data_IF_684642363316
#
_entry.id   IF_684642363316
#
_cell.length_a   1.000
_cell.length_b   1.000
_cell.length_c   1.000
_cell.angle_alpha   90.00
_cell.angle_beta   90.00
_cell.angle_gamma   90.00
#
_symmetry.space_group_name_H-M   'P 1'
#
loop_
_entity.id
_entity.type
_entity.pdbx_description
1 polymer ?
#
# COMPACT_ATOMS: atom_id res chain seq x y z
N UNK A 1 11.81 27.79 -16.64
CA UNK A 1 10.89 26.92 -16.68
C UNK A 1 9.32 27.22 -16.72
N UNK A 2 8.95 27.25 -17.34
CA UNK A 2 7.27 27.23 -17.57
C UNK A 2 6.51 26.63 -16.24
N UNK A 3 6.00 27.67 -15.27
CA UNK A 3 4.74 27.09 -14.20
C UNK A 3 3.39 26.95 -14.71
N UNK A 4 3.39 25.36 -14.22
CA UNK A 4 2.08 24.52 -14.56
C UNK A 4 0.60 25.47 -14.10
N UNK A 5 0.63 26.18 -13.78
CA UNK A 5 -0.55 26.81 -12.76
C UNK A 5 -1.70 27.75 -14.26
N UNK A 6 -0.95 27.48 -15.33
CA UNK A 6 -1.49 27.95 -16.68
C UNK A 6 -2.99 27.26 -16.42
N UNK A 7 -4.46 27.74 -16.63
CA UNK A 7 -5.70 26.91 -16.66
C UNK A 7 -5.85 25.76 -18.14
N UNK A 8 -5.00 26.06 -19.36
CA UNK A 8 -4.48 24.90 -20.55
C UNK A 8 -4.57 23.91 -19.41
N UNK A 9 -3.75 23.56 -18.40
CA UNK A 9 -3.79 22.47 -17.91
C UNK A 9 -4.61 21.70 -16.86
N UNK A 10 -5.16 22.69 -16.68
CA UNK A 10 -6.67 22.56 -15.73
C UNK A 10 -7.68 22.28 -16.53
N UNK A 11 -8.01 21.08 -17.56
CA UNK A 11 -9.68 21.28 -18.10
C UNK A 11 -10.82 21.03 -16.69
N UNK A 12 -11.30 21.68 -16.75
CA UNK A 12 -12.85 21.83 -15.76
C UNK A 12 -13.46 20.21 -16.32
N UNK A 13 -13.06 19.19 -16.03
CA UNK A 13 -14.19 18.31 -16.35
C UNK A 13 -15.34 17.89 -15.71
N UNK A 14 -16.14 17.82 -15.68
CA UNK A 14 -17.73 17.79 -14.90
C UNK A 14 -17.38 16.99 -13.93
N UNK A 15 -17.26 17.55 -12.54
CA UNK A 15 -17.51 16.41 -11.71
C UNK A 15 -18.39 15.47 -10.89
N UNK A 16 -18.46 14.06 -11.89
CA UNK A 16 -20.15 13.26 -12.14
C UNK A 16 -20.02 13.05 -10.58
N UNK A 17 -19.11 12.97 -9.51
CA UNK A 17 -19.18 12.10 -8.76
C UNK A 17 -18.10 12.91 -7.24
N UNK A 18 -18.77 13.14 -6.08
CA UNK A 18 -17.63 13.85 -5.13
C UNK A 18 -17.58 12.19 -3.84
N UNK A 19 -16.22 11.86 -3.90
CA UNK A 19 -15.17 10.90 -3.37
C UNK A 19 -15.15 11.55 -1.98
N UNK A 20 -15.23 10.72 -0.51
CA UNK A 20 -14.92 11.18 0.58
C UNK A 20 -13.03 11.05 0.31
N UNK A 21 -12.39 11.35 0.06
CA UNK A 21 -10.73 11.62 -0.37
C UNK A 21 -10.24 12.03 1.32
N UNK A 22 -9.02 11.58 1.70
CA UNK A 22 -8.35 11.87 2.84
C UNK A 22 -6.76 11.91 2.21
N UNK A 23 -5.97 12.91 2.22
CA UNK A 23 -4.62 12.46 1.77
C UNK A 23 -3.67 12.87 2.82
N UNK A 24 -2.80 12.36 2.78
CA UNK A 24 -1.45 12.04 3.98
C UNK A 24 -0.55 12.11 3.06
N UNK A 25 0.93 13.22 3.47
CA UNK A 25 1.59 13.41 3.16
C UNK A 25 2.89 13.44 3.78
N UNK A 26 4.23 13.15 3.35
CA UNK A 26 5.35 13.14 4.03
C UNK A 26 5.92 14.80 4.31
N UNK A 27 6.67 14.94 5.08
CA UNK A 27 7.53 16.57 5.07
C UNK A 27 8.66 16.62 5.59
N UNK A 28 9.46 17.03 5.13
CA UNK A 28 10.70 17.21 6.22
C UNK A 28 10.73 17.93 7.50
N UNK A 29 10.54 16.77 8.52
CA UNK A 29 10.76 17.57 10.15
C UNK A 29 10.53 16.37 11.16
N UNK A 30 9.90 16.63 12.26
CA UNK A 30 9.49 15.90 12.99
C UNK A 30 8.53 14.66 12.36
N UNK A 31 7.50 15.44 11.56
CA UNK A 31 6.08 14.33 11.45
C UNK A 31 6.43 13.65 10.45
N UNK A 32 7.75 13.22 9.80
CA UNK A 32 7.90 12.03 9.08
C UNK A 32 7.33 10.85 8.75
N UNK A 33 6.27 10.47 9.64
CA UNK A 33 5.79 9.31 9.68
C UNK A 33 4.40 9.06 9.80
N UNK A 34 3.99 10.22 9.00
CA UNK A 34 2.02 10.44 8.90
C UNK A 34 1.39 9.27 8.01
N UNK A 35 2.25 8.98 7.03
CA UNK A 35 1.97 8.04 6.02
C UNK A 35 2.26 5.99 6.87
N UNK A 36 3.14 6.05 7.47
CA UNK A 36 3.27 5.34 8.49
C UNK A 36 2.44 4.87 9.24
N UNK A 37 2.52 5.67 10.05
CA UNK A 37 1.26 5.51 11.22
C UNK A 37 -0.07 5.83 10.91
N UNK A 38 -0.83 5.97 9.68
CA UNK A 38 -1.55 5.91 9.17
C UNK A 38 -1.95 4.91 8.50
N UNK A 39 -1.06 4.10 7.75
CA UNK A 39 -1.11 2.51 7.37
C UNK A 39 -1.16 1.94 8.41
N UNK A 40 -0.09 2.13 10.02
CA UNK A 40 -0.30 1.08 10.58
C UNK A 40 -1.81 1.63 11.40
N UNK A 41 -2.23 1.94 11.84
CA UNK A 41 -3.50 2.92 12.10
C UNK A 41 -4.61 1.97 11.63
N UNK A 42 -4.74 1.82 9.92
CA UNK A 42 -5.41 1.38 9.62
C UNK A 42 -5.28 -0.32 9.81
N UNK A 43 -4.16 -0.85 9.64
CA UNK A 43 -4.12 -2.08 9.93
C UNK A 43 -4.56 -2.76 11.28
N UNK A 44 -4.52 -1.93 12.52
CA UNK A 44 -4.45 -2.31 14.00
C UNK A 44 -6.07 -2.48 13.98
N UNK A 45 -6.64 -1.69 12.80
CA UNK A 45 -8.40 -1.69 13.14
C UNK A 45 -8.81 -2.40 12.06
N UNK A 46 -8.39 -3.41 11.31
CA UNK A 46 -8.85 -4.38 10.55
C UNK A 46 -9.45 -5.19 11.55
N UNK A 47 -10.88 -5.51 11.03
CA UNK A 47 -11.72 -7.08 11.54
C UNK A 47 -11.40 -8.46 10.57
N UNK A 48 -11.44 -7.90 9.50
CA UNK A 48 -11.32 -9.22 8.40
C UNK A 48 -10.60 -9.73 7.32
N UNK A 49 -9.60 -8.25 6.99
CA UNK A 49 -9.05 -8.33 5.80
C UNK A 49 -8.20 -7.31 5.34
N UNK A 50 -6.81 -7.57 5.11
CA UNK A 50 -5.72 -6.31 4.79
C UNK A 50 -5.10 -7.23 3.64
N UNK A 51 -4.84 -6.46 2.13
CA UNK A 51 -4.99 -6.46 1.36
C UNK A 51 -2.89 -5.14 1.05
N UNK A 52 -2.54 -5.68 1.14
CA UNK A 52 -1.11 -4.51 0.33
C UNK A 52 -0.98 -5.14 -1.30
N UNK A 53 -0.56 -4.28 -2.14
CA UNK A 53 0.33 -4.12 -3.34
C UNK A 53 1.47 -3.49 -2.86
N UNK A 54 2.95 -3.97 -3.54
CA UNK A 54 3.70 -3.00 -3.40
C UNK A 54 4.67 -3.46 -4.00
N UNK A 55 5.43 -2.74 -5.02
CA UNK A 55 6.30 -2.85 -5.59
C UNK A 55 7.95 -3.50 -4.63
N UNK A 56 8.07 -2.66 -3.52
CA UNK A 56 9.26 -2.81 -2.67
C UNK A 56 8.54 -3.04 -1.34
N UNK A 57 8.95 -4.33 -0.84
CA UNK A 57 8.52 -4.45 0.41
C UNK A 57 9.64 -4.76 2.01
N UNK A 58 9.87 -3.44 2.36
CA UNK A 58 10.70 -3.49 3.75
C UNK A 58 10.47 -2.71 4.61
N UNK A 59 9.20 -2.91 5.12
CA UNK A 59 8.62 -2.05 5.85
C UNK A 59 9.06 -1.67 7.32
N UNK A 60 9.03 -0.62 7.79
CA UNK A 60 9.28 -0.13 9.05
C UNK A 60 8.93 -1.15 10.07
N UNK A 61 9.08 -1.44 11.35
CA UNK A 61 9.16 -2.19 12.23
C UNK A 61 7.61 -1.92 13.15
N UNK A 62 7.30 -0.58 12.78
CA UNK A 62 6.14 -0.40 13.20
C UNK A 62 4.97 -0.75 12.49
N UNK A 63 4.76 -1.18 11.04
CA UNK A 63 4.67 -1.81 9.85
C UNK A 63 4.35 -3.59 10.30
N UNK A 64 5.01 -3.49 10.19
CA UNK A 64 5.67 -5.29 10.64
C UNK A 64 5.08 -5.55 11.83
N UNK A 65 5.09 -5.14 13.00
CA UNK A 65 4.45 -5.20 14.18
C UNK A 65 2.79 -5.20 13.91
N UNK A 66 2.39 -4.20 13.28
CA UNK A 66 0.88 -4.16 12.72
C UNK A 66 0.53 -5.73 12.20
N UNK A 67 1.27 -6.03 11.18
CA UNK A 67 0.63 -6.81 10.03
C UNK A 67 1.23 -7.92 10.97
N UNK A 68 1.86 -8.26 11.55
CA UNK A 68 1.68 -9.43 12.73
C UNK A 68 0.65 -9.91 13.54
N UNK A 69 0.97 -9.04 14.57
CA UNK A 69 -0.82 -8.63 15.51
C UNK A 69 -2.22 -8.84 14.81
N UNK A 70 -1.75 -8.26 13.46
CA UNK A 70 -3.69 -8.69 12.97
C UNK A 70 -3.59 -10.02 12.31
N UNK A 71 -2.55 -10.94 11.88
CA UNK A 71 -2.30 -11.98 11.25
C UNK A 71 -2.50 -13.00 12.48
N UNK A 72 -2.10 -13.30 13.59
CA UNK A 72 -1.81 -13.58 14.79
C UNK A 72 -3.46 -13.34 15.00
N UNK A 73 -3.57 -11.79 14.89
CA UNK A 73 -5.35 -11.98 15.63
C UNK A 73 -6.45 -12.23 15.08
N UNK A 74 -6.17 -13.26 13.99
CA UNK A 74 -6.96 -13.94 12.95
C UNK A 74 -7.64 -13.22 11.73
N UNK A 75 -7.21 -11.76 11.68
CA UNK A 75 -7.20 -10.88 10.32
C UNK A 75 -6.62 -11.69 9.25
N UNK A 76 -7.24 -11.48 8.08
CA UNK A 76 -6.67 -12.22 6.58
C UNK A 76 -5.53 -11.00 6.67
N UNK A 77 -4.23 -11.45 6.00
CA UNK A 77 -3.14 -10.14 5.67
C UNK A 77 -2.63 -10.86 4.38
N UNK A 78 -3.03 -10.67 3.49
CA UNK A 78 -2.28 -11.08 2.26
C UNK A 78 -1.14 -9.64 1.45
N UNK A 79 -0.13 -10.20 0.96
CA UNK A 79 0.91 -8.80 0.43
C UNK A 79 1.03 -9.70 -0.79
N UNK A 80 1.19 -8.37 -1.52
CA UNK A 80 1.62 -8.98 -3.20
C UNK A 80 2.63 -8.30 -3.37
N UNK A 81 3.54 -8.86 -3.97
CA UNK A 81 5.23 -8.03 -4.60
C UNK A 81 5.63 -8.97 -5.48
N UNK A 82 6.25 -8.31 -6.42
CA UNK A 82 6.58 -8.59 -8.19
C UNK A 82 7.90 -9.78 -7.83
N UNK A 83 7.73 -10.79 -8.42
CA UNK A 83 8.52 -11.89 -8.49
C UNK A 83 9.95 -11.68 -8.77
N UNK A 84 10.14 -10.64 -9.87
CA UNK A 84 11.59 -10.04 -9.64
C UNK A 84 11.13 -8.12 -9.36
N UNK A 85 11.77 -7.76 -8.79
CA UNK A 85 12.19 -5.91 -8.97
C UNK A 85 13.44 -5.94 -9.60
N UNK A 86 13.39 -4.46 -9.91
CA UNK A 86 14.68 -3.91 -10.84
C UNK A 86 15.29 -3.79 -9.68
N UNK A 87 15.56 -4.19 -8.15
CA UNK A 87 16.45 -4.18 -7.09
C UNK A 87 16.53 -5.61 -6.52
N UNK A 88 17.73 -6.25 -7.51
CA UNK A 88 18.16 -7.62 -6.75
C UNK A 88 18.72 -7.77 -5.18
N UNK A 89 19.00 -6.71 -4.48
CA UNK A 89 19.53 -6.58 -3.24
C UNK A 89 18.30 -6.37 -2.88
N UNK A 90 17.12 -5.69 -3.14
CA UNK A 90 15.97 -5.42 -2.18
C UNK A 90 14.84 -6.65 -2.16
N UNK A 91 15.15 -7.45 -2.99
CA UNK A 91 14.54 -8.90 -2.92
C UNK A 91 15.55 -9.45 -1.81
N UNK A 92 16.61 -9.52 -1.78
CA UNK A 92 17.23 -10.42 -0.78
C UNK A 92 17.01 -10.32 0.38
N UNK A 93 16.86 -8.71 0.40
CA UNK A 93 16.44 -8.35 2.02
C UNK A 93 14.65 -8.31 2.26
N UNK A 94 13.83 -8.35 1.54
CA UNK A 94 12.61 -8.54 1.96
C UNK A 94 12.52 -10.07 2.08
N UNK A 95 13.48 -11.18 2.16
CA UNK A 95 13.48 -12.45 1.98
C UNK A 95 13.50 -12.99 3.53
N UNK A 96 14.21 -11.98 3.85
CA UNK A 96 14.35 -11.76 5.80
C UNK A 96 13.34 -11.95 6.34
N UNK A 97 12.87 -10.36 6.12
CA UNK A 97 11.32 -10.36 6.93
C UNK A 97 10.01 -10.98 6.30
N UNK A 98 10.30 -11.80 4.67
CA UNK A 98 9.51 -12.52 4.87
C UNK A 98 8.66 -14.15 5.67
N UNK A 99 10.22 -14.36 6.08
CA UNK A 99 10.22 -15.52 6.69
C UNK A 99 9.18 -15.26 8.17
N UNK A 100 9.31 -14.41 8.90
CA UNK A 100 9.12 -13.71 10.24
C UNK A 100 7.42 -13.14 9.89
N UNK A 101 6.91 -12.77 9.10
CA UNK A 101 5.39 -12.85 8.50
C UNK A 101 4.64 -13.92 8.19
N UNK A 102 5.44 -14.77 7.44
CA UNK A 102 4.57 -15.77 7.36
C UNK A 102 4.46 -17.03 8.25
N UNK A 103 5.62 -17.25 9.42
CA UNK A 103 5.17 -17.97 10.72
C UNK A 103 3.97 -17.39 11.34
N UNK A 104 3.88 -15.79 11.24
CA UNK A 104 2.97 -14.79 11.40
C UNK A 104 1.70 -15.30 11.00
N UNK A 105 1.29 -15.84 9.88
CA UNK A 105 0.22 -16.40 9.29
C UNK A 105 -0.19 -15.10 8.20
N UNK A 106 0.58 -14.49 7.96
CA UNK A 106 0.65 -13.62 6.70
C UNK A 106 0.83 -14.34 5.30
N UNK A 107 -0.16 -14.18 4.02
CA UNK A 107 -0.04 -14.68 2.74
C UNK A 107 0.76 -13.99 2.21
N UNK A 108 2.16 -14.46 1.15
CA UNK A 108 2.51 -13.85 0.50
C UNK A 108 2.47 -14.31 -1.15
N UNK A 109 2.28 -13.09 -1.81
CA UNK A 109 2.14 -14.00 -3.33
C UNK A 109 3.15 -12.99 -3.77
N UNK A 110 3.31 -13.54 -5.04
CA UNK A 110 4.58 -12.91 -6.00
C UNK A 110 3.82 -12.73 -7.31
N UNK A 111 3.85 -11.85 -7.85
CA UNK A 111 3.34 -11.37 -9.18
C UNK A 111 3.86 -11.98 -10.40
N UNK A 112 3.65 -12.43 -11.19
CA UNK A 112 4.33 -13.25 -12.18
C UNK A 112 4.12 -11.83 -14.00
N UNK A 113 2.90 -11.22 -13.49
CA UNK A 113 3.22 -10.87 -15.15
C UNK A 113 3.48 -9.81 -15.62
N UNK A 114 4.70 -9.43 -15.44
CA UNK A 114 5.29 -8.09 -15.54
C UNK A 114 5.68 -7.72 -14.12
N UNK A 115 6.31 -6.38 -14.14
CA UNK A 115 6.81 -5.44 -13.02
C UNK A 115 5.33 -4.21 -12.15
N UNK A 116 5.19 -5.27 -11.51
CA UNK A 116 3.77 -4.84 -10.23
C UNK A 116 4.55 -3.56 -9.96
N UNK A 117 3.98 -2.03 -9.87
CA UNK A 117 4.10 -0.95 -9.20
C UNK A 117 3.19 -0.16 -8.67
N UNK A 118 2.28 -0.80 -8.70
CA UNK A 118 1.16 -0.69 -7.54
C UNK A 118 1.53 -0.63 -6.10
N UNK A 119 0.93 0.66 -5.32
CA UNK A 119 1.12 0.70 -4.13
C UNK A 119 -0.12 0.90 -3.34
N UNK A 120 -0.37 0.28 -3.38
CA UNK A 120 -2.44 -0.08 -2.85
C UNK A 120 -2.42 -0.83 -1.53
N UNK A 121 -2.83 -0.04 -0.48
CA UNK A 121 -3.61 -1.12 1.01
C UNK A 121 -5.25 -1.02 0.92
N UNK A 122 -5.87 -2.21 1.05
CA UNK A 122 -7.21 -2.01 1.16
C UNK A 122 -6.94 -2.75 2.44
N UNK A 123 -8.12 -2.26 3.83
CA UNK A 123 -8.58 -2.77 4.69
C UNK A 123 -10.33 -3.02 4.76
N UNK A 124 -10.42 -4.00 5.06
CA UNK A 124 -11.64 -4.51 5.22
C UNK A 124 -12.89 -4.64 4.34
N UNK A 125 -12.53 -4.02 3.08
CA UNK A 125 -13.72 -3.84 1.93
C UNK A 125 -14.14 -1.76 2.01
N UNK A 126 -13.61 -1.56 3.18
CA UNK A 126 -13.77 -0.13 3.96
C UNK A 126 -13.33 1.25 3.72
N UNK A 127 -11.98 0.51 3.24
CA UNK A 127 -10.93 1.61 3.21
C UNK A 127 -10.09 1.19 2.86
N UNK A 128 -9.20 1.99 1.29
CA UNK A 128 -7.78 2.01 0.29
C UNK A 128 -7.73 2.79 0.42
N UNK A 129 -5.92 2.81 0.15
CA UNK A 129 -5.15 3.48 -0.27
C UNK A 129 -4.29 3.44 -1.38
N UNK A 130 -4.18 4.83 -2.12
CA UNK A 130 -3.36 4.41 -3.58
C UNK A 130 -2.56 5.93 -3.06
N UNK A 131 -1.18 5.47 -3.44
CA UNK A 131 -0.32 6.67 -3.37
C UNK A 131 0.96 6.95 -3.88
N UNK A 132 2.20 7.24 -3.96
CA UNK A 132 3.66 7.62 -4.58
C UNK A 132 4.49 6.21 -2.98
N UNK A 133 4.20 5.98 -1.88
CA UNK A 133 4.74 5.80 -0.73
C UNK A 133 4.76 4.19 -1.25
N UNK A 134 5.83 3.22 -1.41
CA UNK A 134 6.29 2.30 -1.02
C UNK A 134 5.71 1.76 0.30
N UNK A 135 5.81 0.31 0.24
CA UNK A 135 5.48 -0.41 1.40
C UNK A 135 6.89 -0.90 1.77
N UNK A 136 7.84 0.42 1.58
CA UNK A 136 9.35 0.61 2.58
C UNK A 136 9.96 1.23 3.17
N UNK A 137 11.18 1.17 4.09
CA UNK A 137 11.63 2.48 5.28
C UNK A 137 11.95 3.55 4.46
N UNK A 138 12.48 3.88 3.17
CA UNK A 138 12.86 5.12 2.82
C UNK A 138 11.54 5.98 2.20
N UNK A 139 10.45 5.04 1.75
CA UNK A 139 9.14 5.92 1.24
C UNK A 139 8.47 6.61 2.71
N UNK A 140 8.47 5.21 3.61
CA UNK A 140 7.59 5.35 4.62
C UNK A 140 8.41 6.45 5.72
N UNK A 141 9.41 6.42 5.97
CA UNK A 141 10.28 7.58 7.18
C UNK A 141 11.30 8.80 5.88
N UNK A 142 11.97 8.72 5.11
CA UNK A 142 12.83 9.50 4.22
C UNK A 142 12.60 10.33 3.17
N UNK A 143 11.59 9.60 2.38
CA UNK A 143 10.94 10.46 0.92
C UNK A 143 9.76 11.38 1.25
N UNK A 144 9.62 12.12 0.32
CA UNK A 144 8.54 12.78 0.07
C UNK A 144 7.27 11.84 -0.63
N UNK A 145 6.50 11.83 -0.04
CA UNK A 145 5.46 10.86 -0.56
C UNK A 145 4.02 11.28 -0.23
N UNK A 146 2.69 11.05 -1.20
CA UNK A 146 1.30 11.27 -1.21
C UNK A 146 0.54 10.07 -1.08
N UNK A 147 -0.21 10.17 -0.45
CA UNK A 147 -1.28 8.92 -0.06
C UNK A 147 -2.77 9.65 -0.03
N UNK A 148 -3.49 9.29 -1.04
CA UNK A 148 -4.91 8.93 -1.07
C UNK A 148 -5.75 7.88 0.07
N UNK A 149 -6.11 8.03 1.12
CA UNK A 149 -6.93 7.73 1.85
C UNK A 149 -8.27 7.42 1.55
N UNK A 150 -9.35 6.34 0.62
CA UNK A 150 -9.88 6.23 0.04
C UNK A 150 -11.75 5.70 1.14
N UNK A 151 -12.12 6.14 1.27
CA UNK A 151 -13.32 5.72 2.24
C UNK A 151 -15.27 5.05 1.49
N UNK A 152 -15.26 5.57 0.53
CA UNK A 152 -16.14 5.34 -0.48
C UNK A 152 -15.89 3.68 -0.86
N UNK A 153 -16.84 2.74 -0.32
CA UNK A 153 -17.21 1.55 -0.72
C UNK A 153 -17.21 0.90 -2.31
N UNK A 154 -17.97 1.85 -3.12
CA UNK A 154 -17.81 1.12 -4.88
C UNK A 154 -16.38 1.12 -4.97
N UNK A 155 -15.66 2.24 -5.21
CA UNK A 155 -14.17 2.74 -5.43
C UNK A 155 -13.48 1.34 -4.41
N UNK A 156 -13.66 1.17 -3.10
CA UNK A 156 -12.70 0.27 -2.74
C UNK A 156 -12.89 -1.45 -3.37
N UNK A 157 -13.94 -1.87 -3.65
CA UNK A 157 -14.61 -3.04 -4.18
C UNK A 157 -13.79 -3.25 -5.43
N UNK A 158 -14.16 -2.03 -6.16
CA UNK A 158 -13.41 -2.20 -7.30
C UNK A 158 -11.86 -2.36 -7.39
N UNK A 159 -10.89 -1.66 -6.17
CA UNK A 159 -9.58 -1.89 -5.99
C UNK A 159 -9.47 -3.44 -5.80
N UNK A 160 -10.25 -3.64 -4.67
CA UNK A 160 -10.00 -4.91 -4.14
C UNK A 160 -10.59 -6.05 -5.32
N UNK A 161 -11.23 -6.32 -6.32
CA UNK A 161 -11.76 -6.91 -7.52
C UNK A 161 -10.21 -6.85 -8.49
N UNK A 162 -9.39 -5.96 -8.28
CA UNK A 162 -8.51 -5.61 -8.84
C UNK A 162 -7.33 -6.47 -8.63
N UNK A 163 -7.33 -6.24 -7.23
CA UNK A 163 -6.21 -7.03 -6.36
C UNK A 163 -6.88 -8.96 -6.61
N UNK A 164 -7.97 -8.78 -6.43
CA UNK A 164 -8.25 -10.15 -6.21
C UNK A 164 -7.96 -10.83 -8.23
N UNK A 165 -8.23 -10.53 -9.10
CA UNK A 165 -7.68 -10.59 -10.88
C UNK A 165 -6.36 -10.50 -10.46
N UNK A 166 -5.81 -10.02 -9.85
CA UNK A 166 -3.87 -10.21 -9.97
C UNK A 166 -3.45 -11.69 -9.34
N UNK A 167 -4.03 -11.38 -8.53
CA UNK A 167 -3.66 -12.78 -7.29
C UNK A 167 -3.60 -14.26 -8.50
N UNK A 168 -4.58 -14.16 -9.63
CA UNK A 168 -4.76 -15.19 -10.66
C UNK A 168 -3.45 -15.46 -11.45
N UNK A 169 -2.25 -14.39 -11.47
CA UNK A 169 -1.32 -14.25 -11.91
C UNK A 169 0.06 -14.60 -11.01
N UNK A 170 -0.10 -14.48 -9.68
CA UNK A 170 0.75 -14.87 -8.35
C UNK A 170 0.96 -16.52 -8.41
N UNK A 171 2.42 -16.85 -7.92
CA UNK A 171 2.90 -17.80 -6.90
C UNK A 171 2.49 -17.57 -5.74
N UNK A 172 2.08 -18.30 -4.95
CA UNK A 172 2.25 -18.46 -3.27
C UNK A 172 3.51 -18.82 -2.84
#
# INVERSE_FOLDING_TARGET
GEYLDSRRYIAPHGIRQRLPIQLAWSEEGPSRLTIAEAFAAAVVRARQRVRICSPYFLPPTLILDALRLAARGGIRVEVMIPTCSDSPFSDLVSDSYVADLLDAGVELYRYDNGFLHAKLVIVDDTLASVGTANMDYRSLTDNLEVTAFIRDRETVRQLAATFDDDLASCRR
#
